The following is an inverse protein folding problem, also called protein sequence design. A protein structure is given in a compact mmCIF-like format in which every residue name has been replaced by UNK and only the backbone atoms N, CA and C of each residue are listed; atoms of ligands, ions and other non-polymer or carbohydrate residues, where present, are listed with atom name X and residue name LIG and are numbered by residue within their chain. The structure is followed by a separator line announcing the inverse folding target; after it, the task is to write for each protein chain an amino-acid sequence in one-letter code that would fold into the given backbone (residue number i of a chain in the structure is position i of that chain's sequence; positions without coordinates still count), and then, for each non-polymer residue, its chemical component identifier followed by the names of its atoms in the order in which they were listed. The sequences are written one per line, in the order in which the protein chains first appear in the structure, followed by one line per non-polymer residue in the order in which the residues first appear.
data_IF_473508980747
#
_entry.id   IF_473508980747
#
_cell.length_a   1.000
_cell.length_b   1.000
_cell.length_c   1.000
_cell.angle_alpha   90.00
_cell.angle_beta   90.00
_cell.angle_gamma   90.00
#
_symmetry.space_group_name_H-M   'P 1'
#
loop_
_entity.id
_entity.type
_entity.pdbx_description
1 polymer ?
#
# COMPACT_ATOMS: atom_id res chain seq x y z
N UNK A 1 34.00 -28.54 16.22
CA UNK A 1 34.56 -27.35 16.41
C UNK A 1 33.40 -26.43 15.60
N UNK A 2 33.48 -25.70 16.14
CA UNK A 2 32.18 -24.38 16.02
C UNK A 2 33.23 -22.89 15.33
N UNK A 3 33.16 -22.68 14.67
CA UNK A 3 33.51 -21.16 14.23
C UNK A 3 32.76 -20.30 13.22
N UNK A 4 31.63 -19.61 13.21
CA UNK A 4 31.80 -19.23 13.99
C UNK A 4 31.60 -17.62 12.86
N UNK A 5 30.37 -17.38 12.29
CA UNK A 5 30.14 -15.76 11.71
C UNK A 5 28.08 -15.86 11.68
N UNK A 6 27.57 -15.26 13.10
CA UNK A 6 26.58 -15.09 13.13
C UNK A 6 26.24 -13.76 12.29
N UNK A 7 25.55 -14.21 11.37
CA UNK A 7 24.99 -12.98 10.59
C UNK A 7 23.51 -12.37 11.22
N UNK A 8 24.37 -10.95 11.95
CA UNK A 8 22.95 -10.45 12.93
C UNK A 8 22.20 -9.78 12.08
N UNK A 9 21.68 -9.95 11.43
CA UNK A 9 19.96 -9.22 10.56
C UNK A 9 18.82 -10.08 10.67
N UNK A 10 18.50 -10.33 11.87
CA UNK A 10 16.88 -11.25 12.12
C UNK A 10 16.18 -10.31 11.09
N UNK A 11 15.59 -10.37 9.08
CA UNK A 11 14.75 -10.26 8.49
C UNK A 11 14.23 -11.23 7.61
N UNK A 12 13.32 -11.91 8.07
CA UNK A 12 13.09 -13.16 7.47
C UNK A 12 12.70 -13.10 6.14
N UNK A 13 12.32 -13.97 5.42
CA UNK A 13 12.22 -14.18 3.87
C UNK A 13 10.49 -13.44 3.56
N UNK A 14 10.73 -12.07 3.39
CA UNK A 14 9.35 -11.56 2.83
C UNK A 14 9.04 -12.45 1.54
N UNK A 15 8.09 -13.57 1.92
CA UNK A 15 7.59 -14.04 0.49
C UNK A 15 6.70 -13.23 -0.05
N UNK A 16 7.05 -12.19 -0.89
CA UNK A 16 6.20 -11.40 -1.96
C UNK A 16 5.63 -12.59 -2.67
N UNK A 17 4.03 -13.03 -2.49
CA UNK A 17 3.54 -14.25 -2.94
C UNK A 17 3.43 -13.89 -4.33
N UNK A 18 3.17 -12.82 -4.86
CA UNK A 18 2.87 -12.57 -5.91
C UNK A 18 4.16 -12.86 -7.16
N UNK A 19 5.32 -13.02 -6.98
CA UNK A 19 6.35 -13.85 -7.85
C UNK A 19 7.08 -14.83 -6.82
N UNK A 20 6.91 -16.27 -7.22
CA UNK A 20 7.13 -17.24 -6.63
C UNK A 20 8.85 -17.41 -7.10
N UNK A 21 9.73 -16.48 -7.11
CA UNK A 21 11.26 -16.62 -7.27
C UNK A 21 11.79 -15.71 -6.18
N UNK A 22 12.33 -16.72 -5.57
CA UNK A 22 13.26 -16.73 -4.08
C UNK A 22 14.37 -15.30 -4.59
N UNK A 23 14.57 -15.14 -3.56
CA UNK A 23 15.09 -13.89 -3.09
C UNK A 23 16.54 -13.53 -3.85
N UNK A 24 17.40 -14.50 -4.84
CA UNK A 24 18.68 -14.60 -4.91
C UNK A 24 18.73 -13.76 -6.07
N UNK A 25 17.97 -12.80 -6.96
CA UNK A 25 18.00 -11.99 -8.02
C UNK A 25 17.57 -10.50 -7.35
N UNK A 26 17.61 -10.10 -6.49
CA UNK A 26 17.60 -9.07 -5.97
C UNK A 26 16.18 -8.35 -6.40
N UNK A 27 16.38 -6.70 -5.85
CA UNK A 27 15.48 -6.05 -6.79
C UNK A 27 15.07 -5.76 -7.97
N UNK A 28 15.72 -6.32 -8.75
CA UNK A 28 15.93 -6.03 -10.22
C UNK A 28 14.47 -6.78 -10.91
N UNK A 29 14.35 -7.38 -10.51
CA UNK A 29 13.41 -8.87 -11.08
C UNK A 29 11.65 -8.00 -11.01
N UNK A 30 11.74 -7.03 -10.12
CA UNK A 30 10.47 -5.87 -9.78
C UNK A 30 10.22 -5.05 -11.30
N UNK A 31 11.20 -4.75 -12.05
CA UNK A 31 10.99 -4.09 -13.27
C UNK A 31 10.39 -4.62 -14.35
N UNK A 32 10.86 -6.10 -14.27
CA UNK A 32 10.81 -7.06 -15.36
C UNK A 32 9.28 -6.98 -15.98
N UNK A 33 9.08 -7.10 -17.14
CA UNK A 33 7.75 -7.16 -18.03
C UNK A 33 7.38 -8.81 -17.23
N UNK A 34 7.61 -9.43 -17.22
CA UNK A 34 6.72 -10.25 -16.30
C UNK A 34 5.97 -10.70 -15.07
N UNK A 35 7.60 -9.38 -14.43
CA UNK A 35 6.83 -9.09 -13.11
C UNK A 35 5.77 -8.01 -13.16
N UNK A 36 5.50 -7.09 -13.99
CA UNK A 36 4.26 -6.22 -13.91
C UNK A 36 2.99 -7.29 -14.74
N UNK A 37 3.50 -8.14 -15.67
CA UNK A 37 2.13 -9.28 -16.30
C UNK A 37 1.50 -9.29 -15.22
N UNK A 38 2.34 -10.08 -14.02
CA UNK A 38 1.64 -10.98 -13.25
C UNK A 38 1.22 -9.87 -12.13
N UNK A 39 1.45 -9.32 -11.86
CA UNK A 39 0.99 -7.74 -10.80
C UNK A 39 -0.45 -7.54 -11.65
N UNK A 40 -0.54 -7.01 -12.86
CA UNK A 40 -1.57 -7.01 -13.67
C UNK A 40 -2.21 -7.90 -13.20
N UNK A 41 -2.35 -9.00 -13.63
CA UNK A 41 -3.48 -10.27 -13.73
C UNK A 41 -3.68 -10.57 -12.06
N UNK A 42 -2.42 -9.99 -10.97
CA UNK A 42 -3.28 -10.51 -9.55
C UNK A 42 -3.91 -9.12 -9.37
N UNK A 43 -3.79 -8.16 -9.99
CA UNK A 43 -4.96 -6.40 -9.54
C UNK A 43 -5.78 -7.07 -10.56
N UNK A 44 -6.24 -7.55 -11.64
CA UNK A 44 -7.35 -8.03 -12.21
C UNK A 44 -8.03 -8.64 -11.35
N UNK A 45 -7.45 -9.74 -10.68
CA UNK A 45 -8.15 -10.81 -9.91
C UNK A 45 -9.30 -10.12 -9.07
N UNK A 46 -8.31 -9.13 -8.28
CA UNK A 46 -9.15 -8.83 -7.03
C UNK A 46 -9.86 -7.83 -7.35
N UNK A 47 -9.60 -7.02 -8.71
CA UNK A 47 -10.91 -6.13 -9.45
C UNK A 47 -11.76 -7.23 -9.90
N UNK A 48 -11.81 -7.81 -10.23
CA UNK A 48 -13.09 -8.85 -10.13
C UNK A 48 -14.11 -9.32 -9.08
N UNK A 49 -12.98 -9.94 -8.53
CA UNK A 49 -13.03 -10.30 -6.80
C UNK A 49 -14.36 -8.91 -5.89
N UNK A 50 -13.58 -7.53 -6.16
CA UNK A 50 -14.38 -6.80 -5.67
C UNK A 50 -15.73 -6.20 -6.52
N UNK A 51 -15.42 -5.59 -7.52
CA UNK A 51 -16.77 -6.18 -8.54
C UNK A 51 -18.33 -7.36 -8.43
N UNK A 52 -17.48 -8.64 -8.15
CA UNK A 52 -18.30 -9.86 -7.76
C UNK A 52 -18.97 -8.71 -6.07
N UNK A 53 -18.25 -8.79 -5.18
CA UNK A 53 -18.70 -8.17 -4.04
C UNK A 53 -19.66 -7.05 -4.25
N UNK A 54 -19.46 -5.92 -4.36
CA UNK A 54 -20.17 -4.80 -5.24
C UNK A 54 -21.90 -5.44 -5.54
N UNK A 55 -21.61 -6.26 -6.61
CA UNK A 55 -22.85 -6.83 -7.22
C UNK A 55 -23.66 -7.69 -6.26
N UNK A 56 -23.14 -8.62 -5.19
CA UNK A 56 -23.67 -9.46 -3.82
C UNK A 56 -24.11 -8.16 -3.17
N UNK A 57 -23.74 -6.97 -2.83
CA UNK A 57 -24.55 -6.15 -1.86
C UNK A 57 -25.06 -5.31 -2.82
N UNK A 58 -25.24 -5.34 -3.93
CA UNK A 58 -25.91 -3.70 -4.93
C UNK A 58 -27.03 -4.36 -5.02
N UNK A 59 -27.70 -5.71 -5.31
CA UNK A 59 -28.91 -6.39 -5.62
C UNK A 59 -29.81 -7.60 -4.67
N UNK A 60 -28.55 -7.99 -4.72
CA UNK A 60 -29.20 -9.74 -3.96
C UNK A 60 -29.46 -9.23 -2.70
N UNK A 61 -28.56 -8.89 -1.46
CA UNK A 61 -28.54 -9.09 -0.64
C UNK A 61 -30.38 -8.46 0.37
N UNK A 62 -30.89 -8.05 -0.14
CA UNK A 62 -32.59 -7.93 0.01
C UNK A 62 -33.44 -9.66 0.06
N UNK A 63 -33.55 -10.23 -1.71
CA UNK A 63 -33.85 -11.28 -1.38
C UNK A 63 -33.44 -12.31 -1.12
N UNK A 64 -32.09 -12.31 -1.07
CA UNK A 64 -31.20 -13.23 -0.11
C UNK A 64 -31.25 -13.51 1.44
N UNK A 65 -31.35 -12.06 1.88
CA UNK A 65 -31.94 -12.04 3.36
C UNK A 65 -33.19 -12.60 3.79
N UNK A 66 -34.47 -12.18 2.59
CA UNK A 66 -35.69 -12.51 2.84
C UNK A 66 -35.78 -14.41 2.90
N UNK A 67 -35.02 -14.93 2.32
CA UNK A 67 -34.82 -16.22 1.30
C UNK A 67 -34.43 -17.01 2.72
N UNK A 68 -32.78 -16.57 3.29
CA UNK A 68 -32.18 -17.06 4.44
C UNK A 68 -33.43 -16.82 5.79
N UNK A 69 -34.19 -15.80 5.90
CA UNK A 69 -34.69 -15.52 6.93
C UNK A 69 -36.07 -16.62 6.71
N UNK A 70 -36.66 -16.73 5.89
CA UNK A 70 -37.82 -18.06 5.58
C UNK A 70 -37.34 -18.91 5.69
N UNK A 71 -36.20 -19.64 5.24
CA UNK A 71 -35.27 -21.00 5.86
C UNK A 71 -35.49 -21.09 7.15
N UNK A 72 -34.45 -20.45 7.75
CA UNK A 72 -34.71 -20.11 9.32
C UNK A 72 -36.06 -20.30 9.70
N UNK A 73 -37.08 -19.78 9.70
CA UNK A 73 -38.23 -19.69 10.10
C UNK A 73 -38.84 -21.00 9.90
N UNK A 74 -38.86 -21.76 8.81
CA UNK A 74 -39.23 -22.97 8.70
C UNK A 74 -38.50 -24.12 9.34
N UNK A 75 -36.99 -24.17 9.34
CA UNK A 75 -36.47 -25.16 9.95
C UNK A 75 -36.63 -25.24 11.69
N UNK A 76 -36.78 -23.61 12.35
CA UNK A 76 -36.92 -23.62 13.69
C UNK A 76 -38.49 -23.12 14.41
N UNK A 77 -39.28 -23.85 13.90
CA UNK A 77 -40.83 -23.58 13.54
C UNK A 77 -40.91 -22.29 14.19
N UNK A 78 -40.55 -20.99 13.92
CA UNK A 78 -40.97 -19.72 14.78
C UNK A 78 -42.28 -19.51 14.75
N UNK A 79 -42.67 -18.72 15.66
CA UNK A 79 -43.99 -17.48 15.67
C UNK A 79 -44.12 -16.85 14.38
N UNK A 80 -45.43 -16.78 13.61
CA UNK A 80 -45.12 -16.30 12.04
C UNK A 80 -45.11 -15.19 12.69
N UNK A 81 -45.59 -14.39 13.48
CA UNK A 81 -46.35 -13.51 13.79
C UNK A 81 -44.73 -12.25 14.27
N UNK A 82 -43.39 -12.93 14.55
CA UNK A 82 -42.77 -12.15 15.02
C UNK A 82 -41.66 -11.97 13.19
N UNK A 83 -41.96 -12.96 12.45
CA UNK A 83 -41.54 -13.30 11.36
C UNK A 83 -41.14 -11.30 10.68
N UNK A 84 -42.26 -10.54 10.66
CA UNK A 84 -42.31 -9.30 9.88
C UNK A 84 -41.30 -7.93 10.22
N UNK A 85 -41.00 -8.71 11.47
CA UNK A 85 -39.70 -7.85 12.54
C UNK A 85 -38.61 -8.21 12.10
N UNK A 86 -37.66 -9.08 11.48
CA UNK A 86 -36.58 -9.34 10.99
C UNK A 86 -36.53 -9.28 9.70
N UNK A 87 -37.42 -8.82 8.58
CA UNK A 87 -37.26 -8.79 7.66
C UNK A 87 -36.68 -7.05 7.18
N UNK A 88 -35.37 -6.89 6.67
CA UNK A 88 -34.82 -6.03 6.56
C UNK A 88 -35.93 -5.67 5.19
N UNK A 89 -36.74 -4.44 4.82
CA UNK A 89 -37.24 -3.66 3.95
C UNK A 89 -36.09 -3.22 2.60
N UNK A 90 -36.83 -3.54 1.40
CA UNK A 90 -35.63 -2.82 0.46
C UNK A 90 -35.40 -1.37 0.97
N UNK A 91 -36.16 -0.30 1.13
CA UNK A 91 -36.81 0.64 1.70
C UNK A 91 -35.21 0.66 3.10
N UNK A 92 -35.37 0.17 3.85
CA UNK A 92 -34.18 0.17 5.53
C UNK A 92 -32.52 -0.35 4.80
N UNK A 93 -32.65 -0.96 3.68
CA UNK A 93 -31.61 -1.47 3.09
C UNK A 93 -30.67 -0.32 2.52
N UNK A 94 -31.95 0.18 1.20
CA UNK A 94 -31.08 1.43 0.20
C UNK A 94 -30.66 2.80 1.27
N UNK A 95 -31.63 2.57 2.11
CA UNK A 95 -31.19 4.09 3.48
C UNK A 95 -30.21 3.65 3.96
N UNK A 96 -29.55 2.46 4.36
CA UNK A 96 -28.31 2.21 5.31
C UNK A 96 -27.30 1.94 4.05
N UNK A 97 -27.44 1.68 2.74
CA UNK A 97 -26.30 1.37 1.56
C UNK A 97 -26.07 2.61 1.06
N UNK A 98 -27.04 3.48 1.20
CA UNK A 98 -26.66 4.89 1.19
C UNK A 98 -26.14 6.12 2.11
N UNK A 99 -26.34 5.47 3.17
CA UNK A 99 -26.03 5.89 4.26
C UNK A 99 -24.10 5.52 4.67
N UNK A 100 -23.91 4.42 3.99
CA UNK A 100 -22.47 4.12 3.82
C UNK A 100 -21.58 4.21 3.16
N UNK A 101 -22.43 4.23 1.92
CA UNK A 101 -21.67 5.01 0.33
C UNK A 101 -20.98 7.04 0.76
N UNK A 102 -22.34 6.95 1.49
CA UNK A 102 -21.71 8.74 2.03
C UNK A 102 -20.54 8.81 2.79
N UNK A 103 -20.66 7.74 4.12
CA UNK A 103 -19.31 7.59 5.28
C UNK A 103 -18.14 7.29 4.34
N UNK A 104 -18.10 6.60 3.05
CA UNK A 104 -17.00 6.24 2.85
C UNK A 104 -16.88 6.98 1.85
N UNK A 105 -17.37 7.67 0.73
CA UNK A 105 -16.79 8.80 -0.07
C UNK A 105 -16.10 9.71 1.22
N UNK A 106 -17.27 10.49 2.30
CA UNK A 106 -16.52 11.68 3.10
C UNK A 106 -14.87 10.94 3.53
N UNK A 107 -14.77 9.47 3.90
CA UNK A 107 -13.19 9.24 4.26
C UNK A 107 -12.30 8.78 3.25
N UNK A 108 -12.55 8.70 2.20
CA UNK A 108 -12.00 8.69 1.20
C UNK A 108 -11.56 10.14 0.61
N UNK A 109 -12.54 11.13 0.42
CA UNK A 109 -11.90 12.88 0.70
C UNK A 109 -10.56 13.36 1.93
N UNK A 110 -10.85 12.70 2.68
CA UNK A 110 -10.07 13.05 3.78
C UNK A 110 -8.86 12.59 3.81
N UNK A 111 -8.57 11.01 3.37
CA UNK A 111 -7.51 9.87 3.13
C UNK A 111 -6.78 10.88 1.91
N UNK A 112 -7.37 11.32 0.88
CA UNK A 112 -6.54 12.61 0.11
C UNK A 112 -6.38 13.82 0.61
N UNK A 113 -6.73 14.28 0.91
CA UNK A 113 -6.85 15.78 1.52
C UNK A 113 -4.89 14.85 2.49
N UNK A 114 -5.09 13.90 3.24
CA UNK A 114 -3.72 13.23 4.22
C UNK A 114 -2.37 13.41 3.10
N UNK A 115 -3.07 12.28 1.86
CA UNK A 115 -2.22 12.42 0.88
C UNK A 115 -1.79 13.51 0.23
N UNK A 116 -2.15 14.48 -0.28
CA UNK A 116 -1.91 16.33 -0.47
C UNK A 116 -0.94 16.60 0.25
N UNK A 117 -1.32 16.78 1.69
CA UNK A 117 -0.65 17.19 2.84
C UNK A 117 0.91 16.57 3.03
N UNK A 118 0.53 15.48 2.71
CA UNK A 118 2.30 14.59 3.29
C UNK A 118 2.95 14.73 1.72
N UNK A 119 2.38 15.07 0.51
CA UNK A 119 2.92 14.92 -0.79
C UNK A 119 3.77 16.90 -0.71
N UNK A 120 2.82 17.48 0.38
CA UNK A 120 3.23 18.81 0.05
C UNK A 120 4.13 19.29 1.21
N UNK A 121 4.87 18.58 2.08
CA UNK A 121 5.67 18.21 2.93
C UNK A 121 6.80 17.40 2.53
N UNK A 122 6.78 16.87 1.68
CA UNK A 122 7.72 15.86 0.97
C UNK A 122 8.55 16.91 0.26
N UNK A 123 7.84 17.85 -0.90
CA UNK A 123 8.09 18.74 -1.88
C UNK A 123 8.29 19.84 -1.24
N UNK A 124 8.74 19.81 -0.39
CA UNK A 124 8.71 21.36 0.62
C UNK A 124 10.54 21.11 1.62
N UNK A 125 10.36 19.25 1.86
CA UNK A 125 11.26 19.10 2.92
C UNK A 125 12.95 18.68 1.37
N UNK A 126 12.00 18.31 0.32
CA UNK A 126 13.42 18.43 -1.01
C UNK A 126 13.56 19.67 -1.17
N UNK A 127 12.78 20.24 -1.80
CA UNK A 127 13.10 22.45 -2.03
C UNK A 127 14.19 22.54 -0.60
N UNK A 128 14.04 22.27 0.76
CA UNK A 128 15.58 22.44 1.33
C UNK A 128 16.53 22.04 1.34
N UNK A 129 16.47 20.64 1.32
CA UNK A 129 17.36 20.20 0.67
C UNK A 129 18.05 20.81 -0.41
N UNK A 130 17.53 20.61 -1.64
CA UNK A 130 18.34 21.36 -2.79
C UNK A 130 18.70 22.68 -2.78
N UNK A 131 18.44 23.85 -1.63
CA UNK A 131 18.89 25.08 -1.41
C UNK A 131 20.24 24.53 -0.75
N UNK A 132 20.09 23.38 0.23
CA UNK A 132 21.36 23.25 0.93
C UNK A 132 22.65 22.79 0.18
N UNK A 133 22.06 21.83 -0.30
CA UNK A 133 23.14 21.34 -1.71
C UNK A 133 23.83 22.65 -2.46
N UNK A 134 22.99 23.55 -3.39
CA UNK A 134 23.30 24.31 -3.74
C UNK A 134 24.12 25.36 -3.18
N UNK A 135 23.75 25.65 -1.95
CA UNK A 135 24.81 26.99 -1.10
C UNK A 135 26.02 25.96 -1.10
N UNK A 136 26.25 25.19 -0.48
CA UNK A 136 27.41 23.71 -0.56
C UNK A 136 28.32 24.13 -1.88
N UNK A 137 27.35 24.14 -2.65
CA UNK A 137 28.25 23.63 -4.35
C UNK A 137 28.55 25.92 -4.02
N UNK A 138 27.70 26.32 -4.34
CA UNK A 138 28.24 28.00 -4.17
C UNK A 138 29.14 28.81 -3.61
N UNK A 139 29.54 27.98 -2.48
CA UNK A 139 30.55 28.20 -1.70
C UNK A 139 31.93 27.77 -2.39
N UNK A 140 31.62 26.43 -2.73
CA UNK A 140 32.66 25.65 -3.35
C UNK A 140 33.20 26.13 -4.99
N UNK A 141 32.40 26.95 -5.15
CA UNK A 141 32.84 27.93 -6.53
C UNK A 141 33.45 29.11 -6.64
N UNK A 142 33.82 29.61 -5.42
CA UNK A 142 34.84 30.63 -5.23
C UNK A 142 36.28 30.47 -6.41
N UNK A 143 36.30 31.12 -6.59
CA UNK A 143 37.65 30.53 -7.48
C UNK A 143 38.71 30.61 -7.01
N UNK A 144 39.31 29.02 -7.40
CA UNK A 144 40.44 29.00 -6.37
C UNK A 144 42.02 29.54 -7.01
N UNK A 145 41.68 30.82 -5.89
CA UNK A 145 43.15 31.50 -5.88
C UNK A 145 44.71 30.63 -5.84
N UNK A 146 45.21 30.46 -6.78
CA UNK A 146 46.39 29.75 -7.76
C UNK A 146 47.28 30.19 -6.37
N UNK A 147 46.97 29.67 -5.35
CA UNK A 147 48.69 29.84 -4.18
C UNK A 147 48.94 28.74 -4.52
N UNK A 148 50.65 28.65 -4.88
CA UNK A 148 51.28 26.81 -4.63
C UNK A 148 51.38 26.58 -3.42
N UNK A 149 50.91 25.87 -2.94
CA UNK A 149 51.34 24.86 -2.04
C UNK A 149 52.39 23.63 -2.02
N UNK A 150 53.21 23.58 -2.29
CA UNK A 150 54.65 22.41 -2.76
C UNK A 150 53.40 20.94 -1.43
N UNK A 151 53.50 20.26 -2.73
CA UNK A 151 53.56 18.98 -2.39
C UNK A 151 54.75 18.20 -1.47
N UNK A 152 53.80 17.31 -0.01
CA UNK A 152 55.04 16.99 0.73
C UNK A 152 55.32 15.60 -0.11
N UNK A 153 56.48 15.63 -0.45
CA UNK A 153 57.79 14.20 -0.88
C UNK A 153 57.28 13.32 0.80
N UNK A 154 56.93 12.23 0.65
CA UNK A 154 56.98 10.73 1.20
C UNK A 154 57.99 10.03 0.90
N UNK A 155 59.03 10.04 1.79
CA UNK A 155 60.02 9.90 1.54
C UNK A 155 60.12 8.17 1.79
N UNK A 156 59.91 7.95 0.88
CA UNK A 156 60.46 5.74 0.64
C UNK A 156 62.20 5.79 1.41
N UNK A 157 62.24 5.19 2.45
CA UNK A 157 63.47 4.51 2.30
C UNK A 157 62.86 3.26 3.04
N UNK A 158 63.08 1.94 2.57
CA UNK A 158 64.26 1.63 2.68
C UNK A 158 64.72 0.86 4.09
N UNK A 159 65.12 -0.65 4.47
CA UNK A 159 65.82 -1.20 3.93
C UNK A 159 65.17 -2.63 3.85
#
# INVERSE_FOLDING_TARGET
MQNGRQCIYRTGPSQRHLCRRTSFVGRRHVYSAAHRQSLQLALRRLHDKVEAARAALGGAAVPEHRRATERFWREHRAEAALRPRFLVTAEEYARFSEALARALAAHEEREDERIREMAARIREAERRQQETVRAALEVGAAPRSRCGAARPKWDAGGT
#
